data_IF_363733355874
#
_entry.id   IF_363733355874
#
_cell.length_a   1.000
_cell.length_b   1.000
_cell.length_c   1.000
_cell.angle_alpha   90.00
_cell.angle_beta   90.00
_cell.angle_gamma   90.00
#
_symmetry.space_group_name_H-M   'P 1'
#
loop_
_entity.id
_entity.type
_entity.pdbx_description
1 polymer ?
#
# COMPACT_ATOMS: atom_id res chain seq x y z
N UNK A 1 -16.31 -4.86 6.73
CA UNK A 1 -15.25 -3.86 6.71
C UNK A 1 -14.54 -3.66 7.42
N UNK A 2 -13.34 -3.54 7.11
CA UNK A 2 -12.04 -3.12 8.35
C UNK A 2 -12.22 -1.81 8.92
N UNK A 3 -12.28 -1.79 10.24
CA UNK A 3 -12.18 -0.01 10.84
C UNK A 3 -10.33 0.30 10.89
N UNK A 4 -9.61 -0.77 10.32
CA UNK A 4 -8.39 -0.64 10.51
C UNK A 4 -7.62 -0.19 9.62
N UNK A 5 -8.74 0.08 8.37
CA UNK A 5 -7.76 0.23 7.26
C UNK A 5 -7.24 -0.78 6.23
N UNK A 6 -7.30 -2.04 6.94
CA UNK A 6 -6.83 -2.98 5.79
C UNK A 6 -7.73 -3.88 5.92
N UNK A 7 -8.07 -4.66 4.38
CA UNK A 7 -8.84 -4.93 3.93
C UNK A 7 -8.52 -6.68 3.84
N UNK A 8 -7.54 -7.07 3.35
CA UNK A 8 -6.86 -8.30 3.32
C UNK A 8 -5.37 -8.58 3.52
N UNK A 9 -5.08 -9.41 3.86
CA UNK A 9 -3.52 -10.12 4.07
C UNK A 9 -3.39 -11.08 2.80
N UNK A 10 -2.12 -11.11 2.75
CA UNK A 10 -1.70 -12.34 1.72
C UNK A 10 -0.37 -12.43 2.59
N UNK A 11 0.08 -14.00 2.71
CA UNK A 11 0.95 -14.48 3.21
C UNK A 11 1.79 -15.85 2.04
N UNK A 12 3.01 -15.31 1.93
CA UNK A 12 3.41 -16.12 0.90
C UNK A 12 4.45 -17.48 1.18
N UNK A 13 4.01 -18.87 0.46
CA UNK A 13 4.63 -19.51 0.53
C UNK A 13 6.33 -19.57 -0.08
N UNK A 14 7.01 -20.60 0.85
CA UNK A 14 8.29 -20.92 0.04
C UNK A 14 8.40 -21.24 -1.51
N UNK A 15 8.99 -21.97 -2.06
CA UNK A 15 9.45 -22.60 -2.95
C UNK A 15 9.03 -23.62 -2.99
N UNK A 16 9.64 -24.05 -1.58
CA UNK A 16 9.05 -25.69 -1.26
C UNK A 16 7.13 -25.61 -0.87
N UNK A 17 6.76 -24.65 -0.70
CA UNK A 17 5.37 -24.63 -0.32
C UNK A 17 5.02 -24.52 0.94
N UNK A 18 6.07 -24.41 1.58
CA UNK A 18 5.95 -24.10 3.13
C UNK A 18 5.51 -22.54 3.71
N UNK A 19 4.19 -22.33 4.28
CA UNK A 19 4.13 -20.76 5.31
C UNK A 19 5.70 -20.64 5.57
N UNK A 20 5.43 -19.30 5.15
CA UNK A 20 6.77 -18.43 5.50
C UNK A 20 6.65 -17.67 6.62
N UNK A 21 5.41 -17.24 7.05
CA UNK A 21 4.90 -16.30 7.96
C UNK A 21 5.03 -14.79 7.58
N UNK A 22 5.63 -14.76 6.09
CA UNK A 22 5.80 -13.56 5.60
C UNK A 22 4.86 -12.79 4.61
N UNK A 23 4.11 -11.85 4.54
CA UNK A 23 3.15 -11.28 4.25
C UNK A 23 2.72 -9.66 4.01
N UNK A 24 2.09 -9.55 3.22
CA UNK A 24 1.68 -7.97 3.12
C UNK A 24 -0.22 -7.43 3.40
N UNK A 25 -0.32 -6.57 3.08
CA UNK A 25 -1.37 -5.92 3.82
C UNK A 25 -1.92 -4.97 2.32
N UNK A 26 -3.48 -5.46 2.46
CA UNK A 26 -3.86 -4.80 1.23
C UNK A 26 -5.06 -3.71 1.85
N UNK A 27 -5.05 -2.45 1.33
CA UNK A 27 -6.03 -1.88 1.61
C UNK A 27 -6.90 -1.87 0.17
N UNK A 28 -7.98 -1.89 0.18
CA UNK A 28 -8.94 -1.64 -0.87
C UNK A 28 -9.53 -0.44 -1.30
N UNK A 29 -9.56 0.16 -2.27
CA UNK A 29 -10.32 1.45 -2.18
C UNK A 29 -10.78 1.12 -4.15
N UNK A 30 -12.23 1.75 -4.55
CA UNK A 30 -12.99 1.60 -5.58
C UNK A 30 -13.15 2.85 -6.22
N UNK A 31 -13.28 3.58 -7.02
CA UNK A 31 -14.13 4.27 -7.43
C UNK A 31 -13.15 5.61 -7.65
N UNK A 32 -13.62 7.13 -7.04
CA UNK A 32 -12.50 8.22 -7.51
C UNK A 32 -12.80 9.08 -6.56
N UNK A 33 -13.55 9.06 -5.84
CA UNK A 33 -13.85 9.35 -4.41
C UNK A 33 -12.59 9.44 -3.58
N UNK A 34 -11.81 9.03 -3.64
CA UNK A 34 -10.43 9.01 -3.08
C UNK A 34 -9.53 9.67 -3.14
N UNK A 35 -9.51 10.25 -4.50
CA UNK A 35 -8.98 10.92 -5.58
C UNK A 35 -8.79 12.03 -6.17
N UNK A 36 -8.01 12.55 -6.53
CA UNK A 36 -8.17 13.67 -6.96
C UNK A 36 -6.52 14.16 -7.92
N UNK A 37 -6.45 14.83 -9.04
CA UNK A 37 -5.55 15.42 -9.71
C UNK A 37 -5.28 16.61 -8.98
N UNK A 38 -3.88 17.14 -8.36
CA UNK A 38 -3.86 17.91 -8.40
C UNK A 38 -3.46 19.35 -9.06
N UNK A 39 -3.73 20.05 -9.02
CA UNK A 39 -3.76 21.15 -10.42
C UNK A 39 -2.24 21.98 -10.37
N UNK A 40 -2.01 21.99 -9.15
CA UNK A 40 -0.37 23.12 -9.52
C UNK A 40 0.77 22.17 -10.03
N UNK A 41 0.67 20.65 -10.30
CA UNK A 41 1.58 19.77 -10.56
C UNK A 41 0.94 18.49 -11.46
N UNK A 42 -0.29 17.83 -11.22
CA UNK A 42 -1.19 16.65 -11.98
C UNK A 42 -1.01 15.88 -11.71
N UNK A 43 -0.12 15.82 -10.34
CA UNK A 43 -0.02 14.74 -9.52
C UNK A 43 -1.09 14.28 -8.84
N UNK A 44 -1.68 13.28 -8.53
CA UNK A 44 -2.79 12.41 -8.40
C UNK A 44 -2.86 12.16 -6.63
N UNK A 45 -3.25 12.64 -5.82
CA UNK A 45 -3.49 12.67 -4.68
C UNK A 45 -4.17 12.11 -3.99
N UNK A 46 -4.15 10.51 -3.31
CA UNK A 46 -5.13 9.65 -2.42
C UNK A 46 -5.21 10.75 -1.13
N UNK A 47 -6.43 10.89 -0.26
CA UNK A 47 -7.01 12.08 0.96
C UNK A 47 -7.21 10.40 1.84
N UNK A 48 -6.15 10.60 3.26
CA UNK A 48 -6.66 9.85 4.08
C UNK A 48 -7.82 10.68 5.01
N UNK A 49 -8.78 10.04 5.02
CA UNK A 49 -9.98 10.40 5.59
C UNK A 49 -10.05 10.59 7.44
N UNK A 50 -9.24 8.86 7.60
CA UNK A 50 -8.89 9.61 9.11
C UNK A 50 -7.39 9.09 9.55
N UNK A 51 -6.88 10.34 10.19
CA UNK A 51 -5.27 10.19 10.66
C UNK A 51 -5.29 8.74 11.55
N UNK A 52 -5.82 8.56 12.13
CA UNK A 52 -5.58 7.06 12.71
C UNK A 52 -5.22 5.80 11.66
N UNK A 53 -5.54 6.22 10.35
CA UNK A 53 -5.59 4.94 9.30
C UNK A 53 -3.59 5.07 8.99
N UNK A 54 -3.38 6.52 8.72
CA UNK A 54 -2.12 6.92 8.61
C UNK A 54 -0.87 6.21 9.30
N UNK A 55 -1.24 6.19 10.69
CA UNK A 55 -0.72 5.63 11.89
C UNK A 55 -0.42 3.99 12.23
N UNK A 56 -1.58 3.83 11.63
CA UNK A 56 -2.08 1.98 11.67
C UNK A 56 -1.17 1.32 10.97
N UNK A 57 -1.26 2.39 9.00
CA UNK A 57 -0.71 1.81 8.23
C UNK A 57 1.20 1.63 8.18
N UNK A 58 1.51 2.75 9.03
CA UNK A 58 3.33 3.07 9.44
C UNK A 58 3.55 1.62 10.27
N UNK A 59 2.81 1.47 11.36
CA UNK A 59 3.01 0.53 12.30
C UNK A 59 3.06 -0.60 12.17
N UNK A 60 2.59 -1.32 10.91
CA UNK A 60 2.32 -2.60 10.43
C UNK A 60 3.99 -3.06 10.62
N UNK A 61 4.05 -4.34 10.56
CA UNK A 61 5.42 -4.99 10.69
C UNK A 61 5.74 -5.40 9.38
N UNK A 62 4.49 -5.71 8.36
CA UNK A 62 4.92 -6.24 7.12
C UNK A 62 4.62 -4.53 5.92
N UNK A 63 4.61 -4.78 4.89
CA UNK A 63 4.45 -3.81 3.73
C UNK A 63 2.53 -3.53 3.65
N UNK A 64 2.35 -2.22 3.88
CA UNK A 64 0.83 -2.46 3.35
C UNK A 64 0.89 -1.68 1.86
N UNK A 65 -0.01 -2.25 0.85
CA UNK A 65 0.08 -1.40 0.13
C UNK A 65 -1.53 -1.11 -0.31
N UNK A 66 -1.59 0.07 -1.02
CA UNK A 66 -2.98 0.96 -1.33
C UNK A 66 -3.46 0.58 -2.80
N UNK A 67 -4.36 -0.18 -3.30
CA UNK A 67 -5.00 -0.62 -4.07
C UNK A 67 -6.15 0.32 -4.83
N UNK A 68 -6.21 0.61 -5.46
CA UNK A 68 -7.17 1.73 -6.71
C UNK A 68 -7.70 1.00 -7.63
N UNK A 69 -8.76 0.77 -7.22
CA UNK A 69 -9.82 0.40 -8.59
C UNK A 69 -10.48 1.77 -9.28
N UNK A 70 -10.33 2.77 -10.27
CA UNK A 70 -10.95 3.40 -11.18
C UNK A 70 -12.23 3.00 -11.44
N UNK A 71 -12.74 4.01 -12.08
CA UNK A 71 -14.28 4.69 -12.46
C UNK A 71 -14.17 3.34 -14.10
N UNK A 72 -12.84 3.45 -14.95
CA UNK A 72 -12.58 2.49 -15.47
C UNK A 72 -11.89 1.38 -15.96
N UNK A 73 -12.20 0.72 -14.47
CA UNK A 73 -11.85 -0.48 -14.06
C UNK A 73 -10.28 -0.69 -13.86
N UNK A 74 -9.34 0.28 -14.32
CA UNK A 74 -8.09 0.23 -13.99
C UNK A 74 -8.04 -0.11 -12.76
N UNK A 75 -6.81 -0.64 -12.60
CA UNK A 75 -6.51 -1.25 -11.09
C UNK A 75 -5.01 -0.79 -10.94
N UNK A 76 -4.65 -0.19 -10.11
CA UNK A 76 -3.11 0.53 -9.88
C UNK A 76 -2.85 0.08 -7.92
N UNK A 77 -1.52 0.41 -7.56
CA UNK A 77 -1.11 0.05 -6.42
C UNK A 77 0.17 0.60 -5.89
N UNK A 78 0.43 1.09 -4.82
CA UNK A 78 1.37 1.86 -4.64
C UNK A 78 1.87 1.21 -2.90
N UNK A 79 2.77 0.88 -2.40
CA UNK A 79 3.24 0.64 -0.86
C UNK A 79 3.14 1.94 -0.42
N UNK A 80 2.48 1.86 0.76
CA UNK A 80 1.90 3.22 1.17
C UNK A 80 2.55 3.24 2.74
N UNK A 81 2.89 2.11 3.41
CA UNK A 81 3.74 2.12 5.10
C UNK A 81 5.42 2.75 4.77
N UNK A 82 6.02 2.46 3.82
CA UNK A 82 7.60 2.83 3.82
C UNK A 82 6.84 4.35 3.38
N UNK A 83 6.02 5.29 2.40
CA UNK A 83 6.01 6.26 1.55
C UNK A 83 5.61 7.09 2.78
N UNK A 84 4.77 6.55 3.88
CA UNK A 84 4.45 7.38 4.69
C UNK A 84 5.23 7.63 6.19
N UNK A 85 6.06 6.84 6.32
CA UNK A 85 7.21 6.51 6.95
C UNK A 85 8.38 7.68 6.75
N UNK A 86 8.48 8.26 4.97
CA UNK A 86 9.37 9.25 4.89
C UNK A 86 8.39 10.63 5.20
N UNK A 87 7.79 10.29 4.48
CA UNK A 87 6.78 11.55 4.37
C UNK A 87 6.29 12.57 5.35
N UNK A 88 6.38 11.28 6.76
CA UNK A 88 6.15 12.29 8.19
C UNK A 88 7.81 12.11 9.23
N UNK A 89 8.71 11.68 8.16
CA UNK A 89 9.30 12.16 9.24
C UNK A 89 9.96 10.99 10.19
N UNK A 90 9.86 9.78 10.22
CA UNK A 90 9.69 8.71 10.97
C UNK A 90 8.45 8.69 11.85
N UNK A 91 7.39 9.25 11.33
CA UNK A 91 6.25 9.51 12.26
C UNK A 91 5.78 11.10 12.93
N UNK A 92 6.98 11.44 13.16
CA UNK A 92 6.60 13.16 13.88
C UNK A 92 5.89 13.90 12.99
N UNK A 93 5.44 14.02 11.79
CA UNK A 93 4.71 14.67 11.32
C UNK A 93 2.89 14.36 11.07
N UNK A 94 1.91 14.88 11.26
CA UNK A 94 0.87 13.83 10.43
C UNK A 94 0.55 13.96 8.78
N UNK A 95 0.48 13.17 8.26
CA UNK A 95 0.03 12.91 7.26
C UNK A 95 -1.49 12.98 6.58
N UNK A 96 -1.71 13.65 5.72
CA UNK A 96 -3.31 13.53 5.27
C UNK A 96 -3.54 13.26 4.11
N UNK A 97 -2.76 12.81 3.15
CA UNK A 97 -2.51 13.05 1.79
C UNK A 97 -1.35 12.24 1.11
N UNK A 98 -1.59 11.53 0.77
CA UNK A 98 -0.80 10.83 -0.35
C UNK A 98 -0.36 10.85 -1.89
N UNK A 99 0.39 11.14 -1.96
CA UNK A 99 0.95 11.34 -3.48
C UNK A 99 0.91 9.74 -4.13
N UNK A 100 -0.44 9.90 -4.58
CA UNK A 100 -0.38 8.07 -5.42
C UNK A 100 0.62 8.55 -6.79
N UNK A 101 1.40 7.47 -6.73
CA UNK A 101 2.20 6.88 -8.11
C UNK A 101 1.94 5.54 -7.91
N UNK A 102 0.47 5.32 -8.45
CA UNK A 102 0.75 3.68 -8.66
C UNK A 102 0.88 3.06 -9.84
N UNK A 103 1.62 1.84 -9.66
CA UNK A 103 1.79 1.12 -10.56
C UNK A 103 0.85 -0.26 -10.91
N UNK A 104 0.59 -0.05 -12.41
CA UNK A 104 -0.97 -0.74 -12.97
C UNK A 104 -0.58 -2.57 -12.36
N UNK A 105 -1.64 -3.18 -11.90
CA UNK A 105 -1.63 -4.55 -11.40
C UNK A 105 -2.27 -5.24 -11.95
N UNK A 106 -0.55 -6.02 -12.48
CA UNK A 106 -1.07 -7.47 -13.41
C UNK A 106 0.11 -8.44 -12.83
N UNK A 107 0.34 -9.76 -13.57
CA UNK A 107 0.99 -10.61 -13.41
C UNK A 107 2.57 -10.20 -12.10
N UNK A 108 3.05 -9.45 -12.96
CA UNK A 108 4.52 -9.40 -12.58
C UNK A 108 4.26 -8.20 -11.45
N UNK A 109 3.42 -7.70 -10.60
CA UNK A 109 3.26 -7.16 -9.88
C UNK A 109 3.23 -8.04 -8.53
N UNK A 110 2.19 -9.06 -8.51
CA UNK A 110 2.40 -10.12 -7.83
C UNK A 110 3.48 -11.22 -6.86
N UNK A 111 4.47 -10.92 -8.68
CA UNK A 111 5.68 -11.81 -8.54
C UNK A 111 6.47 -10.28 -7.84
N UNK A 112 6.68 -9.20 -7.93
CA UNK A 112 7.31 -8.19 -6.89
C UNK A 112 6.80 -8.14 -5.97
N UNK A 113 5.75 -8.60 -5.52
CA UNK A 113 5.54 -8.14 -4.05
C UNK A 113 6.07 -9.74 -3.18
N UNK A 114 5.97 -10.66 -3.84
CA UNK A 114 6.57 -12.04 -2.89
C UNK A 114 7.83 -11.53 -2.81
N UNK A 115 8.58 -11.59 -3.86
CA UNK A 115 9.76 -10.97 -4.09
C UNK A 115 10.60 -10.30 -2.63
N UNK A 116 9.47 -9.10 -2.80
CA UNK A 116 9.96 -7.90 -1.65
C UNK A 116 9.39 -8.55 -0.33
N UNK A 117 8.86 -9.29 -0.44
CA UNK A 117 7.98 -10.04 1.27
C UNK A 117 9.19 -11.30 1.80
N UNK A 118 9.65 -11.89 0.78
CA UNK A 118 10.43 -12.95 0.83
C UNK A 118 12.04 -12.67 0.78
N UNK A 119 12.47 -11.40 -0.61
CA UNK A 119 13.77 -11.35 -0.75
C UNK A 119 14.10 -10.14 0.50
N UNK A 120 13.70 -9.50 1.47
CA UNK A 120 14.30 -9.07 2.16
C UNK A 120 14.95 -9.79 3.36
N UNK A 121 14.40 -11.27 3.47
CA UNK A 121 15.31 -12.43 4.30
C UNK A 121 16.66 -12.65 3.52
N UNK A 122 16.79 -12.77 2.37
CA UNK A 122 17.84 -13.13 1.97
C UNK A 122 19.07 -12.21 1.56
N UNK A 123 18.52 -10.90 2.17
CA UNK A 123 19.77 -10.15 2.33
C UNK A 123 20.89 -10.05 3.34
N UNK A 124 20.87 -10.94 4.02
CA UNK A 124 21.80 -10.96 5.10
C UNK A 124 22.78 -11.66 4.84
#
# INVERSE_FOLDING_TARGET
>A
MSDHGIDMEIEFKSDAGEATGRKLYLQLKSGDSYRYKRRRDGQEIFTIKKERHSRYWMDQAFPVLLVIRDSEGEVRWMEVRDWLKRASGGGKKSVKQIVFEGERLDVMSVRRWRERVLGAKAVH
#
